data_IF_089920937125
#
_entry.id   IF_089920937125
#
_cell.length_a   1.000
_cell.length_b   1.000
_cell.length_c   1.000
_cell.angle_alpha   90.00
_cell.angle_beta   90.00
_cell.angle_gamma   90.00
#
_symmetry.space_group_name_H-M   'P 1'
#
loop_
_entity.id
_entity.type
_entity.pdbx_description
1 polymer ?
#
# COMPACT_ATOMS: atom_id res chain seq x y z
N UNK A 1 71.47 -2.68 -32.43
CA UNK A 1 70.58 -3.31 -31.92
C UNK A 1 69.11 -2.91 -31.20
N UNK A 2 68.54 -2.27 -32.09
CA UNK A 2 67.27 -2.34 -32.22
C UNK A 2 65.86 -3.21 -32.74
N UNK A 3 66.47 -4.23 -33.06
CA UNK A 3 65.53 -5.18 -33.81
C UNK A 3 65.46 -6.54 -32.75
N UNK A 4 66.00 -7.04 -31.26
CA UNK A 4 66.18 -7.29 -30.31
C UNK A 4 65.15 -7.65 -29.32
N UNK A 5 64.57 -5.91 -29.35
CA UNK A 5 63.47 -5.77 -28.09
C UNK A 5 62.39 -5.61 -28.58
N UNK A 6 61.97 -5.67 -29.48
CA UNK A 6 60.59 -5.65 -29.93
C UNK A 6 59.31 -7.11 -29.89
N UNK A 7 60.41 -8.06 -29.76
CA UNK A 7 59.53 -9.60 -30.10
C UNK A 7 59.63 -10.03 -28.80
N UNK A 8 60.17 -9.62 -27.54
CA UNK A 8 60.31 -9.93 -26.02
C UNK A 8 58.89 -9.63 -25.66
N UNK A 9 58.26 -8.41 -26.11
CA UNK A 9 57.04 -7.83 -25.20
C UNK A 9 55.68 -8.14 -26.20
N UNK A 10 55.41 -8.71 -27.23
CA UNK A 10 54.60 -9.25 -27.48
C UNK A 10 53.83 -10.36 -27.62
N UNK A 11 54.94 -11.65 -26.66
CA UNK A 11 54.30 -12.76 -26.82
C UNK A 11 54.02 -12.63 -24.69
N UNK A 12 54.72 -11.39 -23.65
CA UNK A 12 54.14 -11.61 -22.61
C UNK A 12 52.33 -10.62 -22.11
N UNK A 13 52.20 -9.74 -23.60
CA UNK A 13 51.18 -9.01 -23.78
C UNK A 13 49.86 -9.77 -23.78
N UNK A 14 50.65 -11.19 -24.52
CA UNK A 14 49.66 -11.85 -24.89
C UNK A 14 49.15 -12.81 -24.15
N UNK A 15 49.38 -13.43 -23.32
CA UNK A 15 49.64 -14.28 -21.98
C UNK A 15 48.91 -13.33 -20.90
N UNK A 16 49.22 -12.10 -20.43
CA UNK A 16 48.24 -11.33 -19.62
C UNK A 16 46.28 -10.68 -19.57
N UNK A 17 46.45 -10.66 -21.47
CA UNK A 17 45.21 -10.44 -21.37
C UNK A 17 44.36 -11.15 -21.70
N UNK A 18 44.57 -12.92 -21.82
CA UNK A 18 44.03 -14.29 -21.94
C UNK A 18 43.58 -14.59 -20.37
N UNK A 19 44.08 -14.29 -19.48
CA UNK A 19 43.79 -14.45 -17.86
C UNK A 19 43.14 -13.69 -17.64
N UNK A 20 42.86 -12.19 -18.15
CA UNK A 20 42.34 -10.95 -17.73
C UNK A 20 40.87 -11.03 -18.06
N UNK A 21 41.11 -11.53 -19.22
CA UNK A 21 39.75 -11.59 -20.13
C UNK A 21 39.01 -12.89 -19.62
N UNK A 22 39.75 -13.96 -19.02
CA UNK A 22 38.19 -14.99 -18.72
C UNK A 22 38.37 -15.16 -17.34
N UNK A 23 39.10 -13.99 -16.04
CA UNK A 23 38.25 -13.79 -14.64
C UNK A 23 37.57 -12.34 -15.15
N UNK A 24 36.78 -12.00 -16.06
CA UNK A 24 35.52 -11.07 -16.16
C UNK A 24 34.48 -11.43 -16.33
N UNK A 25 35.08 -12.83 -17.24
CA UNK A 25 33.57 -13.71 -17.64
C UNK A 25 32.89 -14.39 -16.68
N UNK A 26 34.25 -15.17 -15.50
CA UNK A 26 33.24 -15.56 -14.53
C UNK A 26 32.65 -14.58 -13.45
N UNK A 27 32.84 -13.63 -13.84
CA UNK A 27 32.91 -12.74 -12.65
C UNK A 27 31.14 -11.26 -12.73
N UNK A 28 31.09 -12.10 -13.88
CA UNK A 28 29.65 -11.27 -14.26
C UNK A 28 28.14 -12.41 -14.25
N UNK A 29 28.97 -13.64 -14.32
CA UNK A 29 27.69 -14.60 -14.47
C UNK A 29 27.36 -14.73 -12.75
N UNK A 30 27.69 -14.20 -11.51
CA UNK A 30 27.67 -14.62 -10.57
C UNK A 30 26.34 -13.65 -10.12
N UNK A 31 26.39 -12.55 -10.61
CA UNK A 31 25.67 -11.38 -10.16
C UNK A 31 24.08 -11.32 -10.90
N UNK A 32 23.79 -12.25 -12.01
CA UNK A 32 22.74 -12.28 -12.18
C UNK A 32 21.85 -13.72 -11.59
N UNK A 33 22.45 -14.36 -10.89
CA UNK A 33 21.95 -14.72 -10.34
C UNK A 33 21.57 -15.44 -9.03
N UNK A 34 21.71 -14.23 -8.07
CA UNK A 34 21.80 -13.49 -6.77
C UNK A 34 20.72 -12.39 -7.16
N UNK A 35 20.67 -11.83 -8.22
CA UNK A 35 19.37 -10.81 -7.88
C UNK A 35 17.65 -11.29 -8.32
N UNK A 36 17.57 -12.62 -7.46
CA UNK A 36 16.53 -13.16 -7.99
C UNK A 36 15.79 -13.85 -6.57
N UNK A 37 16.45 -13.91 -5.62
CA UNK A 37 16.43 -15.14 -4.34
C UNK A 37 15.36 -14.11 -3.18
N UNK A 38 14.30 -14.84 -3.24
CA UNK A 38 13.09 -14.87 -3.00
C UNK A 38 13.91 -14.71 -1.33
N UNK A 39 13.26 -13.49 -0.70
CA UNK A 39 13.73 -13.52 0.81
C UNK A 39 13.19 -14.81 1.63
N UNK A 40 13.90 -16.02 2.30
CA UNK A 40 14.35 -17.56 2.86
C UNK A 40 13.98 -17.09 4.35
N UNK A 41 12.83 -17.29 5.13
CA UNK A 41 12.95 -17.05 6.69
C UNK A 41 13.58 -18.15 7.04
N UNK A 42 14.96 -17.11 7.89
CA UNK A 42 16.63 -16.99 8.41
C UNK A 42 16.57 -17.93 9.52
N UNK A 43 15.48 -18.45 10.46
CA UNK A 43 15.24 -19.24 11.49
C UNK A 43 15.32 -18.21 12.55
N UNK A 44 15.61 -16.76 12.28
CA UNK A 44 16.02 -15.77 13.27
C UNK A 44 14.46 -15.32 14.24
N UNK A 45 14.41 -14.97 15.28
CA UNK A 45 13.89 -14.65 16.52
C UNK A 45 13.21 -12.65 16.28
N UNK A 46 12.38 -12.07 15.72
CA UNK A 46 12.50 -10.33 14.87
C UNK A 46 11.34 -9.99 16.15
N UNK A 47 10.24 -10.31 15.83
CA UNK A 47 9.17 -9.97 16.42
C UNK A 47 8.91 -10.30 18.01
N UNK A 48 8.47 -8.97 18.47
CA UNK A 48 8.65 -8.68 19.73
C UNK A 48 7.44 -9.21 20.51
N UNK A 49 7.14 -9.90 21.62
CA UNK A 49 6.19 -10.26 22.53
C UNK A 49 6.11 -9.03 23.33
N UNK A 50 5.00 -8.62 23.05
CA UNK A 50 5.01 -6.80 23.61
C UNK A 50 4.12 -7.22 25.21
N UNK A 51 4.99 -6.75 25.94
CA UNK A 51 3.51 -6.63 27.58
C UNK A 51 4.12 -5.25 28.23
N UNK A 52 3.57 -5.00 29.27
CA UNK A 52 3.42 -4.11 30.37
C UNK A 52 5.02 -3.93 30.86
N UNK A 53 5.94 -4.63 30.57
CA UNK A 53 6.94 -4.74 31.27
C UNK A 53 7.91 -4.04 29.84
N UNK A 54 7.75 -4.58 28.91
CA UNK A 54 8.57 -3.66 27.60
C UNK A 54 8.11 -2.79 26.85
N UNK A 55 6.89 -2.80 26.67
CA UNK A 55 6.19 -2.29 25.11
C UNK A 55 6.71 -0.84 24.98
N UNK A 56 6.87 -0.17 26.39
CA UNK A 56 7.64 1.42 26.16
C UNK A 56 9.25 1.31 25.76
N UNK A 57 9.76 0.16 26.21
CA UNK A 57 11.25 -0.17 26.10
C UNK A 57 11.26 -0.44 24.34
N UNK A 58 10.78 -1.12 23.88
CA UNK A 58 10.87 -1.36 22.27
C UNK A 58 10.54 -0.33 21.73
N UNK A 59 9.17 -0.19 21.46
CA UNK A 59 8.43 1.15 20.59
C UNK A 59 9.37 2.02 20.54
N UNK A 60 10.05 2.70 21.62
CA UNK A 60 11.01 3.20 21.63
C UNK A 60 12.25 3.54 20.79
N UNK A 61 12.70 2.10 20.35
CA UNK A 61 13.80 2.04 19.71
C UNK A 61 13.22 1.87 18.00
N UNK A 62 12.24 2.28 17.68
CA UNK A 62 11.80 1.89 16.11
C UNK A 62 11.21 3.29 15.83
N UNK A 63 11.82 3.70 14.58
CA UNK A 63 11.01 5.02 14.17
C UNK A 63 9.11 4.48 13.94
N UNK A 64 9.75 3.41 13.18
CA UNK A 64 7.60 2.79 12.97
C UNK A 64 7.66 1.52 13.79
N UNK A 65 6.54 1.32 14.50
CA UNK A 65 6.25 0.18 15.13
C UNK A 65 5.01 -0.61 14.32
N UNK A 66 5.08 -1.91 13.91
CA UNK A 66 4.32 -2.25 13.79
C UNK A 66 3.70 -3.66 14.70
N UNK A 67 2.42 -3.09 15.39
CA UNK A 67 1.84 -4.27 16.45
C UNK A 67 -0.02 -4.64 15.99
N UNK A 68 0.50 -5.98 15.88
CA UNK A 68 -0.38 -7.34 15.83
C UNK A 68 -0.91 -7.22 17.34
N UNK A 69 -2.11 -6.90 16.93
CA UNK A 69 -3.20 -7.09 18.37
C UNK A 69 -3.92 -8.20 18.30
N UNK A 70 -3.40 -9.59 18.33
CA UNK A 70 -3.83 -10.73 18.06
C UNK A 70 -5.20 -11.46 18.94
N UNK A 71 -6.25 -11.90 18.51
CA UNK A 71 -6.71 -12.60 19.57
C UNK A 71 -6.16 -13.76 20.26
N UNK A 72 -6.66 -13.86 21.74
CA UNK A 72 -6.06 -14.93 22.79
C UNK A 72 -6.20 -16.38 22.07
N UNK A 73 -5.24 -16.48 21.47
CA UNK A 73 -4.91 -18.08 21.35
C UNK A 73 -5.20 -19.03 22.39
N UNK A 74 -6.09 -20.15 22.08
CA UNK A 74 -7.00 -20.90 23.22
C UNK A 74 -5.73 -22.14 22.69
N UNK A 75 -6.31 -23.20 23.39
CA UNK A 75 -5.48 -24.48 23.47
C UNK A 75 -5.96 -24.82 22.72
N UNK A 76 -6.79 -24.63 21.33
CA UNK A 76 -7.13 -25.36 20.25
C UNK A 76 -5.39 -25.68 19.41
N UNK A 77 -5.88 -26.73 19.14
CA UNK A 77 -4.48 -26.71 17.91
C UNK A 77 -4.90 -26.25 16.86
N UNK A 78 -5.67 -25.99 15.99
CA UNK A 78 -5.90 -25.32 14.65
C UNK A 78 -5.40 -24.27 15.20
N UNK A 79 -6.34 -23.24 16.56
CA UNK A 79 -5.97 -21.66 16.55
C UNK A 79 -4.73 -21.64 16.89
N UNK A 80 -3.56 -23.05 17.47
CA UNK A 80 -2.43 -22.56 17.68
C UNK A 80 -1.00 -22.64 16.26
N UNK A 81 -1.97 -23.19 15.52
CA UNK A 81 -1.47 -23.44 14.18
C UNK A 81 -1.22 -22.41 12.81
N UNK A 82 -2.85 -21.64 13.38
CA UNK A 82 -3.36 -20.30 12.51
C UNK A 82 -2.32 -19.23 12.91
N UNK A 83 -1.91 -19.11 14.07
CA UNK A 83 -1.47 -17.74 15.07
C UNK A 83 0.53 -17.94 14.27
N UNK A 84 0.65 -19.66 14.26
CA UNK A 84 2.24 -19.58 13.58
C UNK A 84 2.18 -19.67 12.21
N UNK A 85 0.86 -19.44 11.15
CA UNK A 85 1.38 -19.50 10.28
C UNK A 85 1.35 -17.21 10.18
N UNK A 86 0.59 -16.83 10.91
CA UNK A 86 0.39 -15.10 10.90
C UNK A 86 2.09 -14.59 11.39
N UNK A 87 2.16 -15.04 12.82
CA UNK A 87 3.97 -15.18 13.47
C UNK A 87 5.05 -15.53 12.06
N UNK A 88 5.08 -16.42 11.50
CA UNK A 88 5.93 -16.35 10.71
C UNK A 88 5.37 -15.18 8.99
N UNK A 89 4.50 -15.08 8.85
CA UNK A 89 4.43 -14.10 8.05
C UNK A 89 5.38 -12.49 8.12
N UNK A 90 4.76 -12.40 9.96
CA UNK A 90 5.41 -11.16 10.55
C UNK A 90 7.06 -11.21 10.75
N UNK A 91 7.40 -12.51 10.97
CA UNK A 91 8.80 -12.70 11.31
C UNK A 91 9.42 -12.29 9.75
N UNK A 92 8.74 -12.84 8.20
CA UNK A 92 9.57 -12.63 7.48
C UNK A 92 9.14 -11.34 7.06
N UNK A 93 7.99 -10.57 7.50
CA UNK A 93 7.85 -9.01 6.99
C UNK A 93 9.28 -8.17 7.51
N UNK A 94 9.45 -8.86 9.39
CA UNK A 94 10.49 -8.40 10.08
C UNK A 94 12.04 -8.50 9.42
N UNK A 95 12.22 -9.69 8.76
CA UNK A 95 13.04 -9.95 8.12
C UNK A 95 13.83 -9.15 6.87
N UNK A 96 13.02 -9.10 5.97
CA UNK A 96 12.90 -7.81 4.64
C UNK A 96 13.13 -6.29 5.37
N UNK A 97 12.27 -6.25 6.37
CA UNK A 97 12.76 -4.86 6.73
C UNK A 97 13.91 -4.70 7.28
N UNK A 98 14.40 -5.21 8.07
CA UNK A 98 15.76 -5.03 8.90
C UNK A 98 16.70 -4.35 8.10
N UNK A 99 16.56 -4.82 6.97
CA UNK A 99 17.41 -4.04 6.28
C UNK A 99 17.41 -2.57 5.64
N UNK A 100 16.26 -2.52 6.08
CA UNK A 100 16.30 -0.50 5.54
C UNK A 100 16.93 -0.05 5.89
N UNK A 101 17.71 1.11 5.30
CA UNK A 101 18.77 2.17 5.71
C UNK A 101 17.77 3.80 6.04
N UNK A 102 16.69 3.67 5.79
CA UNK A 102 16.23 4.64 6.07
C UNK A 102 15.16 4.89 7.21
N UNK A 103 14.61 3.68 7.91
CA UNK A 103 14.06 3.68 9.18
C UNK A 103 14.13 2.69 9.64
N UNK A 104 14.22 2.62 11.27
CA UNK A 104 14.23 1.32 12.02
C UNK A 104 12.51 0.88 12.29
N UNK A 105 12.51 -0.32 11.79
CA UNK A 105 11.13 -0.86 11.60
C UNK A 105 10.87 -1.39 12.64
N UNK A 106 10.23 -1.82 13.67
CA UNK A 106 10.07 -3.15 14.12
C UNK A 106 8.48 -3.60 14.02
N UNK A 107 8.34 -5.08 14.55
CA UNK A 107 7.24 -5.77 14.31
C UNK A 107 7.26 -6.12 15.82
N UNK A 108 5.92 -6.23 16.26
CA UNK A 108 5.05 -6.65 17.37
C UNK A 108 3.88 -7.27 17.92
N UNK A 109 3.86 -8.12 18.55
CA UNK A 109 2.43 -8.68 18.92
C UNK A 109 1.77 -8.73 20.35
N UNK A 110 0.88 -8.64 20.68
CA UNK A 110 -0.38 -7.94 21.42
C UNK A 110 -0.88 -9.33 22.02
N UNK A 111 -1.02 -9.56 23.03
CA UNK A 111 -2.58 -10.13 23.33
C UNK A 111 -3.80 -9.67 24.02
N UNK A 112 -4.68 -10.15 23.31
CA UNK A 112 -5.87 -9.20 23.71
C UNK A 112 -6.54 -9.86 25.20
N UNK A 113 -5.96 -10.36 25.56
CA UNK A 113 -6.72 -11.12 26.55
C UNK A 113 -5.49 -11.14 28.02
N UNK A 114 -4.48 -10.93 27.58
CA UNK A 114 -3.40 -11.00 28.82
C UNK A 114 -3.28 -9.51 29.25
N UNK A 115 -2.47 -9.17 27.85
CA UNK A 115 -2.04 -7.44 27.76
C UNK A 115 -3.04 -6.32 27.06
N UNK A 116 -4.41 -6.75 27.46
CA UNK A 116 -5.16 -5.78 28.03
C UNK A 116 -5.25 -4.35 28.32
N UNK A 117 -4.31 -4.08 28.98
CA UNK A 117 -3.47 -3.33 29.92
C UNK A 117 -2.74 -2.27 29.25
N UNK A 118 -2.04 -2.59 28.25
CA UNK A 118 -1.45 -2.05 27.36
C UNK A 118 -1.95 -1.57 26.33
N UNK A 119 -2.83 -2.42 25.78
CA UNK A 119 -3.79 -2.06 24.17
C UNK A 119 -4.34 -0.87 24.50
N UNK A 120 -5.53 -1.16 25.75
CA UNK A 120 -5.82 0.39 26.17
C UNK A 120 -5.12 1.73 26.05
N UNK A 121 -3.91 1.61 26.71
CA UNK A 121 -2.94 2.59 26.85
C UNK A 121 -2.62 3.20 25.55
N UNK A 122 -2.28 2.40 24.55
CA UNK A 122 -1.83 1.96 22.97
C UNK A 122 -3.41 2.72 21.99
N UNK A 123 -4.18 2.57 22.47
CA UNK A 123 -5.62 2.74 21.91
C UNK A 123 -6.16 1.58 20.87
N UNK A 124 -5.90 0.62 21.00
CA UNK A 124 -6.05 -0.62 20.49
C UNK A 124 -7.44 -1.47 21.09
N UNK A 125 -8.38 -1.16 20.29
CA UNK A 125 -9.91 -1.45 20.37
C UNK A 125 -10.20 -2.60 19.90
N UNK A 126 -9.93 -2.58 18.40
CA UNK A 126 -9.91 -4.14 17.97
C UNK A 126 -9.22 -4.73 17.67
N UNK A 127 -9.73 -6.55 17.97
CA UNK A 127 -8.65 -7.38 18.27
C UNK A 127 -8.47 -7.82 16.46
N UNK A 128 -7.75 -8.90 16.33
CA UNK A 128 -7.26 -9.29 14.98
C UNK A 128 -6.81 -8.17 14.05
N UNK A 129 -6.68 -7.10 14.78
CA UNK A 129 -5.63 -5.87 13.31
C UNK A 129 -4.53 -5.39 13.83
N UNK A 130 -3.98 -4.85 12.65
CA UNK A 130 -2.61 -4.57 13.02
C UNK A 130 -2.72 -2.90 13.39
N UNK A 131 -1.91 -2.11 14.31
CA UNK A 131 -1.73 -1.13 13.84
C UNK A 131 -0.40 -0.46 14.07
N UNK A 132 0.18 0.15 13.10
CA UNK A 132 1.56 0.97 12.68
C UNK A 132 1.67 2.25 13.54
N UNK A 133 2.60 2.21 14.34
CA UNK A 133 3.12 3.96 14.95
C UNK A 133 4.23 4.45 14.47
N UNK A 134 3.92 5.74 14.05
CA UNK A 134 4.91 6.19 13.48
C UNK A 134 4.50 7.80 14.15
N UNK A 135 5.84 8.12 14.56
CA UNK A 135 6.03 9.90 14.97
C UNK A 135 4.96 9.68 16.00
N UNK A 136 3.76 10.40 15.58
CA UNK A 136 2.67 10.82 16.74
C UNK A 136 1.52 10.13 16.04
N UNK A 137 1.74 9.72 14.57
CA UNK A 137 0.50 8.74 14.20
C UNK A 137 0.00 7.57 14.80
N UNK A 138 -0.93 6.97 14.24
CA UNK A 138 -1.58 5.86 14.58
C UNK A 138 -2.22 5.31 13.34
N UNK A 139 -2.17 4.41 12.37
CA UNK A 139 -2.90 3.63 11.30
C UNK A 139 -3.14 2.50 11.58
N UNK A 140 -4.21 2.26 11.36
CA UNK A 140 -5.08 1.07 11.41
C UNK A 140 -5.14 0.35 10.25
N UNK A 141 -4.19 -0.91 9.82
CA UNK A 141 -3.87 -1.51 8.57
C UNK A 141 -5.19 -2.72 8.50
N UNK A 142 -5.87 -2.33 7.75
CA UNK A 142 -7.02 -3.64 7.12
C UNK A 142 -6.89 -3.81 6.07
N UNK A 143 -6.53 -4.51 5.67
CA UNK A 143 -5.72 -5.64 4.76
C UNK A 143 -5.12 -6.83 4.97
N UNK A 144 -5.13 -7.82 3.86
CA UNK A 144 -4.53 -9.08 4.38
C UNK A 144 -3.30 -9.39 4.85
N UNK A 145 -3.31 -10.31 6.04
CA UNK A 145 -1.82 -10.31 6.30
C UNK A 145 -1.11 -11.31 6.11
N UNK A 146 -0.18 -10.79 5.05
CA UNK A 146 0.49 -11.28 4.38
C UNK A 146 1.55 -10.49 4.46
N UNK A 147 3.04 -11.30 4.31
CA UNK A 147 3.99 -10.57 4.35
C UNK A 147 4.78 -9.61 3.48
N UNK A 148 4.42 -10.16 1.85
CA UNK A 148 4.29 -9.41 0.70
C UNK A 148 3.20 -7.59 0.86
N UNK A 149 2.27 -8.37 1.00
CA UNK A 149 1.16 -7.11 1.47
C UNK A 149 1.32 -6.18 2.34
N UNK A 150 1.70 -6.81 3.31
CA UNK A 150 2.19 -5.80 4.83
C UNK A 150 3.81 -5.26 4.49
N UNK A 151 4.57 -5.78 3.73
CA UNK A 151 5.82 -4.90 3.39
C UNK A 151 5.63 -3.94 2.55
N UNK A 152 5.00 -4.28 1.67
CA UNK A 152 4.15 -2.92 0.43
C UNK A 152 3.58 -1.74 1.27
N UNK A 153 2.27 -2.19 2.23
CA UNK A 153 1.98 -0.93 2.50
C UNK A 153 3.06 -0.42 3.53
N UNK A 154 3.95 -0.89 4.34
CA UNK A 154 4.83 -0.47 4.93
C UNK A 154 5.57 0.63 4.64
N UNK A 155 5.87 0.18 3.53
CA UNK A 155 7.31 0.94 2.50
C UNK A 155 5.93 2.80 1.69
N UNK A 156 4.80 2.37 1.67
CA UNK A 156 4.18 3.66 1.43
C UNK A 156 4.16 4.41 2.72
N UNK A 157 4.11 3.65 4.10
CA UNK A 157 3.86 4.32 5.14
C UNK A 157 5.19 4.95 5.67
N UNK A 158 5.77 4.45 5.26
CA UNK A 158 7.33 5.51 5.68
C UNK A 158 7.67 6.57 4.46
N UNK A 159 6.89 6.70 3.45
CA UNK A 159 7.18 7.72 2.09
C UNK A 159 6.55 9.32 2.94
N UNK A 160 6.69 9.82 2.45
CA UNK A 160 6.65 11.51 2.48
C UNK A 160 5.20 11.64 1.84
N UNK A 161 4.06 12.10 3.20
CA UNK A 161 3.00 11.99 2.95
C UNK A 161 2.25 12.73 1.83
N UNK A 162 3.00 13.95 1.27
CA UNK A 162 3.23 14.77 0.06
C UNK A 162 4.51 14.19 -0.94
N UNK A 163 3.74 13.80 -2.25
CA UNK A 163 4.18 13.65 -3.40
C UNK A 163 4.64 15.12 -4.47
N UNK A 164 5.71 15.01 -4.70
CA UNK A 164 5.75 16.50 -5.05
C UNK A 164 6.13 16.28 -6.59
N UNK A 165 5.07 17.13 -7.82
CA UNK A 165 5.30 16.82 -9.22
C UNK A 165 6.29 18.45 -9.71
N UNK A 166 7.18 18.26 -10.02
CA UNK A 166 8.01 19.28 -10.64
C UNK A 166 8.46 19.36 -12.45
N UNK A 167 7.97 17.74 -12.65
CA UNK A 167 8.03 18.00 -14.17
C UNK A 167 6.59 17.27 -15.10
N UNK A 168 7.02 17.01 -16.00
CA UNK A 168 5.98 16.35 -16.95
C UNK A 168 5.54 15.32 -17.12
N UNK A 169 6.97 14.36 -16.43
CA UNK A 169 7.11 12.82 -16.39
C UNK A 169 6.32 12.53 -15.36
N UNK A 170 6.48 13.26 -13.94
CA UNK A 170 6.09 13.03 -12.72
C UNK A 170 4.36 13.62 -12.86
N UNK A 171 4.04 14.06 -13.65
CA UNK A 171 2.41 14.69 -13.86
C UNK A 171 2.27 13.78 -14.74
N UNK A 172 2.64 12.99 -15.71
CA UNK A 172 1.87 11.58 -16.21
C UNK A 172 2.09 10.61 -15.58
N UNK A 173 2.72 10.27 -14.44
CA UNK A 173 2.64 9.30 -13.66
C UNK A 173 1.35 9.72 -12.81
N UNK A 174 1.38 10.82 -12.64
CA UNK A 174 0.38 11.43 -11.65
C UNK A 174 -1.27 10.50 -12.36
N UNK A 175 -1.27 11.01 -13.47
CA UNK A 175 -2.39 10.72 -14.66
C UNK A 175 -2.76 9.18 -14.55
N UNK A 176 -2.13 8.52 -14.23
CA UNK A 176 -1.68 7.05 -14.46
C UNK A 176 -2.19 6.22 -13.45
N UNK A 177 -2.67 7.07 -12.09
CA UNK A 177 -3.24 6.37 -10.81
C UNK A 177 -4.87 6.96 -10.85
N UNK A 178 -5.54 5.75 -11.08
CA UNK A 178 -7.12 5.99 -11.38
C UNK A 178 -7.89 5.09 -10.40
N UNK A 179 -7.28 4.11 -9.36
CA UNK A 179 -7.44 3.20 -8.13
C UNK A 179 -7.77 3.73 -7.02
N UNK A 180 -6.75 5.10 -6.95
CA UNK A 180 -6.58 5.30 -5.81
C UNK A 180 -7.29 6.77 -5.59
N UNK A 181 -8.12 6.88 -4.55
CA UNK A 181 -8.06 8.60 -4.34
C UNK A 181 -6.79 9.07 -4.06
N UNK A 182 -6.90 10.87 -5.02
CA UNK A 182 -6.05 11.78 -4.81
C UNK A 182 -6.36 12.83 -5.06
N UNK A 183 -5.33 13.65 -4.43
CA UNK A 183 -5.50 15.32 -4.20
C UNK A 183 -4.27 16.08 -5.17
N UNK A 184 -4.66 17.36 -5.63
CA UNK A 184 -3.24 17.83 -5.84
C UNK A 184 -3.50 19.07 -5.82
N UNK A 185 -2.01 20.09 -5.02
CA UNK A 185 -2.68 20.98 -4.76
C UNK A 185 -1.59 22.13 -5.87
N UNK A 186 -1.84 23.22 -6.26
CA UNK A 186 -0.54 24.10 -6.11
C UNK A 186 -0.38 25.34 -5.55
N UNK A 187 0.86 25.53 -5.11
CA UNK A 187 1.50 26.13 -3.50
C UNK A 187 2.44 27.02 -4.70
N UNK A 188 3.04 28.14 -3.54
CA UNK A 188 4.10 28.79 -3.63
C UNK A 188 5.54 27.89 -3.50
N UNK A 189 5.59 27.60 -2.55
CA UNK A 189 6.79 26.86 -2.01
C UNK A 189 6.23 26.01 -1.26
N UNK A 190 7.02 24.78 -0.29
CA UNK A 190 7.25 24.27 0.69
C UNK A 190 6.95 24.85 2.01
N UNK A 191 7.42 26.43 2.16
CA UNK A 191 7.70 27.29 3.24
C UNK A 191 5.91 28.09 3.28
N UNK A 192 5.33 27.83 2.79
CA UNK A 192 3.92 28.46 2.31
C UNK A 192 2.54 27.87 3.46
N UNK A 193 2.22 28.54 4.37
CA UNK A 193 1.33 28.46 5.51
C UNK A 193 0.23 27.46 5.02
N UNK A 194 -0.08 27.93 3.32
CA UNK A 194 -1.06 26.93 2.53
C UNK A 194 -0.55 25.38 2.80
N UNK A 195 0.56 25.72 1.86
CA UNK A 195 1.19 23.90 1.97
C UNK A 195 1.03 23.36 3.03
N UNK A 196 2.01 24.04 4.44
CA UNK A 196 1.86 23.47 5.53
C UNK A 196 0.55 23.32 6.22
N UNK A 197 -0.76 23.64 6.17
CA UNK A 197 -1.79 23.01 6.77
C UNK A 197 -2.72 21.99 5.16
N UNK A 198 -2.00 21.63 4.11
CA UNK A 198 -2.03 20.66 3.00
C UNK A 198 -1.25 19.84 3.61
N UNK A 199 -0.45 19.77 3.99
CA UNK A 199 0.87 18.52 4.43
C UNK A 199 0.53 18.01 5.81
N UNK A 200 -0.19 18.86 7.18
CA UNK A 200 -0.65 18.33 8.32
C UNK A 200 -2.44 17.33 8.09
N UNK A 201 -2.76 17.89 6.77
CA UNK A 201 -3.89 17.06 6.54
C UNK A 201 -3.72 15.89 5.36
N UNK A 202 -2.47 15.95 5.13
CA UNK A 202 -2.23 14.57 4.28
C UNK A 202 -2.05 13.47 5.36
N UNK A 203 -1.09 13.67 6.43
CA UNK A 203 -0.32 13.12 7.47
C UNK A 203 -2.04 12.34 7.91
N UNK A 204 -3.01 13.31 8.49
CA UNK A 204 -4.19 12.12 8.85
C UNK A 204 -4.83 11.23 7.69
N UNK A 205 -4.45 10.83 6.48
CA UNK A 205 -5.08 10.00 5.18
C UNK A 205 -3.90 9.22 5.32
N UNK A 206 -2.56 9.12 5.51
CA UNK A 206 -1.53 8.69 4.83
C UNK A 206 -1.43 7.24 5.32
N UNK A 207 -1.55 6.08 4.70
CA UNK A 207 -0.71 6.23 2.95
C UNK A 207 -2.33 5.87 2.02
N UNK A 208 -3.50 5.70 2.77
CA UNK A 208 -4.97 5.37 2.03
C UNK A 208 -5.12 6.67 0.81
N UNK A 209 -4.76 7.58 0.96
CA UNK A 209 -5.20 9.04 0.03
C UNK A 209 -3.97 9.68 -0.48
N UNK A 210 -3.40 9.20 -1.66
CA UNK A 210 -1.91 10.10 -2.42
C UNK A 210 -2.42 11.49 -2.38
N UNK A 211 -1.60 12.27 -1.45
CA UNK A 211 -1.28 13.59 -1.84
C UNK A 211 -0.46 14.14 -2.64
N UNK A 212 -0.65 14.82 -3.58
CA UNK A 212 0.17 15.54 -4.49
C UNK A 212 0.22 17.25 -4.55
N UNK A 213 1.85 17.68 -4.32
CA UNK A 213 1.77 19.31 -4.63
C UNK A 213 3.07 19.59 -5.92
N UNK A 214 2.29 20.74 -6.43
CA UNK A 214 3.37 21.16 -7.59
C UNK A 214 3.77 23.01 -6.79
N UNK A 215 4.54 23.00 -7.05
CA UNK A 215 5.27 24.44 -6.90
C UNK A 215 5.40 25.07 -8.22
N UNK A 216 5.61 24.60 -9.13
CA UNK A 216 5.81 24.34 -10.20
C UNK A 216 4.86 25.34 -11.07
N UNK A 217 4.93 26.90 -11.81
CA UNK A 217 3.68 27.08 -12.42
C UNK A 217 3.16 26.62 -14.20
N UNK A 218 3.85 25.92 -14.28
CA UNK A 218 3.97 25.11 -15.59
C UNK A 218 3.09 23.87 -15.42
N UNK A 219 3.15 22.83 -14.72
CA UNK A 219 2.72 21.92 -13.60
C UNK A 219 1.48 22.25 -13.81
N UNK A 220 1.23 23.12 -12.67
CA UNK A 220 0.06 23.29 -12.10
C UNK A 220 -0.80 24.41 -13.52
N UNK A 221 -0.08 25.00 -14.48
CA UNK A 221 -0.95 25.27 -15.61
C UNK A 221 -1.78 24.01 -16.41
N UNK A 222 -1.08 22.95 -16.40
CA UNK A 222 -1.40 21.72 -16.81
C UNK A 222 -2.33 21.26 -16.28
N UNK A 223 -2.64 21.28 -14.82
CA UNK A 223 -3.56 20.52 -14.06
C UNK A 223 -5.15 21.77 -14.20
N UNK A 224 -5.13 23.01 -15.18
CA UNK A 224 -5.71 24.11 -15.12
C UNK A 224 -6.04 24.64 -13.65
N UNK A 225 -5.04 24.32 -12.38
CA UNK A 225 -4.72 25.02 -10.98
C UNK A 225 -4.50 26.59 -10.96
N UNK A 226 -4.75 27.45 -9.79
CA UNK A 226 -4.66 28.57 -9.62
C UNK A 226 -3.97 27.93 -8.59
N UNK A 227 -3.13 29.39 -7.90
CA UNK A 227 -2.40 29.35 -6.58
C UNK A 227 -3.72 29.18 -5.48
N UNK A 228 -2.92 28.21 -4.55
CA UNK A 228 -3.62 27.80 -3.53
C UNK A 228 -4.84 27.14 -3.81
N UNK A 229 -5.38 26.54 -4.88
CA UNK A 229 -6.13 25.67 -5.20
C UNK A 229 -5.86 24.58 -4.96
N UNK A 230 -6.84 23.24 -4.95
CA UNK A 230 -6.30 21.83 -4.39
C UNK A 230 -7.86 21.00 -5.13
N UNK A 231 -6.99 20.28 -6.14
CA UNK A 231 -8.14 19.59 -7.06
C UNK A 231 -8.52 18.25 -6.20
N UNK A 232 -9.73 17.58 -5.94
CA UNK A 232 -9.82 16.01 -5.51
C UNK A 232 -10.32 14.83 -6.81
N UNK A 233 -9.59 14.47 -6.93
CA UNK A 233 -9.86 12.96 -8.26
C UNK A 233 -10.43 11.86 -7.11
N UNK A 234 -11.45 11.58 -7.54
CA UNK A 234 -12.17 10.32 -6.92
C UNK A 234 -11.74 9.25 -7.90
N UNK A 235 -11.52 8.14 -7.64
CA UNK A 235 -11.28 7.00 -8.32
C UNK A 235 -12.24 6.88 -9.59
N UNK A 236 -11.22 6.38 -10.94
CA UNK A 236 -11.39 6.03 -12.21
C UNK A 236 -12.68 7.15 -12.76
N UNK A 237 -12.44 8.84 -12.11
CA UNK A 237 -13.01 9.68 -12.64
C UNK A 237 -11.70 10.81 -13.48
N UNK A 238 -12.52 11.08 -14.53
CA UNK A 238 -11.74 12.11 -15.40
C UNK A 238 -11.44 13.68 -14.86
N UNK A 239 -12.45 14.30 -14.52
CA UNK A 239 -12.23 15.02 -13.82
C UNK A 239 -12.41 15.60 -12.52
N UNK A 240 -11.70 16.55 -11.94
CA UNK A 240 -11.78 17.25 -10.57
C UNK A 240 -12.72 17.58 -9.88
N UNK A 241 -12.99 17.42 -8.67
CA UNK A 241 -13.57 18.25 -7.94
C UNK A 241 -12.64 19.07 -7.22
N UNK A 242 -12.96 20.78 -7.86
CA UNK A 242 -12.31 21.85 -6.88
C UNK A 242 -12.75 22.02 -5.69
N UNK A 243 -11.96 21.65 -4.33
CA UNK A 243 -12.31 22.08 -3.33
C UNK A 243 -12.81 23.56 -2.96
N UNK A 244 -14.23 23.60 -2.42
CA UNK A 244 -14.85 25.11 -2.71
C UNK A 244 -14.03 25.45 -1.12
N UNK A 245 -13.91 26.59 -1.15
CA UNK A 245 -13.55 28.16 0.32
C UNK A 245 -12.21 28.36 0.15
N UNK A 246 -11.57 28.39 -0.52
CA UNK A 246 -10.23 28.39 -0.38
C UNK A 246 -9.87 29.98 0.21
N UNK A 247 -8.72 30.26 1.18
CA UNK A 247 -7.45 29.31 1.39
C UNK A 247 -8.27 28.11 2.55
N UNK A 248 -7.62 26.83 2.37
CA UNK A 248 -8.22 26.06 3.05
C UNK A 248 -7.11 25.73 4.39
N UNK A 249 -7.72 25.65 5.54
CA UNK A 249 -7.03 25.27 6.58
C UNK A 249 -7.44 23.06 6.42
N UNK A 250 -6.54 22.98 7.53
CA UNK A 250 -6.28 21.64 7.56
C UNK A 250 -8.22 20.75 7.87
N UNK A 251 -8.54 21.29 8.37
CA UNK A 251 -9.72 20.68 8.89
C UNK A 251 -10.49 21.36 8.00
N UNK A 252 -10.64 22.02 7.39
CA UNK A 252 -11.62 21.78 5.96
C UNK A 252 -11.42 21.24 5.07
N UNK A 253 -9.85 20.62 4.59
CA UNK A 253 -9.39 19.67 3.79
C UNK A 253 -9.76 18.65 4.37
N UNK A 254 -9.65 17.91 5.98
CA UNK A 254 -10.11 16.57 6.18
C UNK A 254 -11.60 16.43 6.15
N UNK A 255 -12.63 17.08 6.53
CA UNK A 255 -13.28 17.20 6.22
C UNK A 255 -14.03 17.12 5.06
N UNK A 256 -13.78 18.19 4.16
CA UNK A 256 -13.95 17.40 2.55
C UNK A 256 -13.41 16.05 2.31
N UNK A 257 -12.77 15.84 2.71
CA UNK A 257 -12.13 14.03 2.49
C UNK A 257 -12.72 13.11 3.05
N UNK A 258 -13.43 13.10 4.37
CA UNK A 258 -13.98 12.57 5.15
C UNK A 258 -15.63 12.42 4.82
N UNK A 259 -16.75 13.73 4.08
CA UNK A 259 -17.75 13.60 3.02
C UNK A 259 -16.91 13.06 1.90
N UNK A 260 -16.48 12.55 1.04
CA UNK A 260 -16.33 12.05 0.13
C UNK A 260 -15.11 10.80 -0.06
N UNK A 261 -15.08 10.05 0.58
CA UNK A 261 -14.02 9.25 1.36
C UNK A 261 -14.54 7.84 0.65
N UNK A 262 -15.90 7.88 0.47
CA UNK A 262 -16.49 6.40 -0.76
C UNK A 262 -16.69 7.16 -1.63
N UNK A 263 -15.57 6.37 -2.66
CA UNK A 263 -15.96 6.94 -4.49
C UNK A 263 -17.07 6.15 -4.66
N UNK A 264 -17.52 6.02 -6.01
CA UNK A 264 -18.41 5.49 -6.69
C UNK A 264 -18.10 4.35 -7.27
N UNK A 265 -16.85 4.27 -7.50
CA UNK A 265 -16.21 2.88 -8.35
C UNK A 265 -15.07 2.81 -7.05
N UNK A 266 -15.28 1.96 -6.74
CA UNK A 266 -14.00 1.31 -5.70
C UNK A 266 -13.16 -0.39 -6.14
N UNK A 267 -11.88 -0.22 -6.54
CA UNK A 267 -10.51 -1.18 -6.54
C UNK A 267 -10.63 -1.76 -5.26
N UNK A 268 -11.25 -2.80 -4.85
CA UNK A 268 -10.86 -4.14 -3.76
C UNK A 268 -9.32 -4.40 -3.93
N UNK A 269 -8.38 -4.40 -3.01
CA UNK A 269 -6.89 -5.01 -3.19
C UNK A 269 -6.35 -5.24 -1.82
N UNK A 270 -5.35 -6.08 -1.76
CA UNK A 270 -4.88 -6.85 -0.58
C UNK A 270 -4.62 -6.09 0.60
N UNK A 271 -4.22 -4.89 0.05
CA UNK A 271 -3.92 -3.88 1.62
C UNK A 271 -5.12 -3.21 1.93
N UNK A 272 -6.08 -2.66 1.43
CA UNK A 272 -7.34 -2.30 1.97
C UNK A 272 -9.07 -3.09 1.83
N UNK A 273 -8.62 -4.57 2.12
CA UNK A 273 -9.98 -5.30 1.66
C UNK A 273 -10.89 -5.57 2.42
N UNK A 274 -10.53 -5.70 3.70
CA UNK A 274 -11.67 -5.44 4.89
C UNK A 274 -11.99 -3.98 5.16
N UNK A 275 -11.08 -3.03 5.54
CA UNK A 275 -11.91 -1.78 5.18
C UNK A 275 -12.83 -1.71 4.20
N UNK A 276 -13.00 -2.01 2.65
CA UNK A 276 -14.06 -2.03 1.70
C UNK A 276 -15.05 -2.63 2.37
N UNK A 277 -14.62 -3.88 2.80
CA UNK A 277 -15.81 -5.03 3.11
C UNK A 277 -16.80 -4.62 3.77
N UNK A 278 -16.42 -4.04 5.46
CA UNK A 278 -16.75 -3.72 6.40
C UNK A 278 -17.71 -2.63 6.23
N UNK A 279 -17.38 -1.66 4.78
CA UNK A 279 -17.80 -0.42 4.03
C UNK A 279 -19.33 -0.47 3.72
N UNK A 280 -20.20 -1.71 3.76
CA UNK A 280 -21.22 -1.69 3.15
C UNK A 280 -22.23 -0.76 3.25
N UNK A 281 -22.63 -0.67 2.03
CA UNK A 281 -24.37 0.47 1.46
C UNK A 281 -25.28 0.30 2.29
N UNK A 282 -26.14 0.12 3.20
CA UNK A 282 -27.19 -0.66 3.80
C UNK A 282 -26.76 -1.98 4.19
N UNK A 283 -26.00 -2.33 4.37
CA UNK A 283 -25.71 -3.40 4.34
C UNK A 283 -25.31 -4.48 3.71
N UNK A 284 -25.39 -4.02 2.32
CA UNK A 284 -24.84 -4.32 0.71
C UNK A 284 -24.11 -4.07 0.39
N UNK A 285 -23.01 -4.75 -0.72
CA UNK A 285 -22.13 -4.50 -1.47
C UNK A 285 -22.83 -4.53 -3.10
N UNK A 286 -22.71 -3.76 -4.41
CA UNK A 286 -22.42 -3.94 -5.72
C UNK A 286 -21.32 -4.39 -6.27
N UNK A 287 -21.05 -5.48 -6.06
CA UNK A 287 -20.07 -6.29 -6.97
C UNK A 287 -19.50 -6.65 -8.00
N UNK A 288 -18.35 -5.83 -8.93
CA UNK A 288 -18.29 -5.99 -10.26
C UNK A 288 -16.81 -6.90 -10.01
N UNK A 289 -17.12 -8.41 -10.50
CA UNK A 289 -15.68 -9.68 -11.25
C UNK A 289 -15.41 -9.06 -12.19
N UNK A 290 -14.30 -8.18 -12.70
CA UNK A 290 -13.49 -8.37 -13.81
C UNK A 290 -11.74 -8.69 -13.83
N UNK A 291 -11.23 -8.86 -14.76
CA UNK A 291 -9.93 -9.07 -14.66
C UNK A 291 -9.57 -8.77 -15.74
N UNK A 292 -8.72 -7.54 -15.57
CA UNK A 292 -8.04 -6.42 -16.13
C UNK A 292 -7.45 -7.12 -16.88
N UNK A 293 -6.46 -7.92 -16.82
CA UNK A 293 -5.61 -8.65 -18.20
C UNK A 293 -6.84 -9.75 -19.23
N UNK A 294 -7.86 -9.61 -18.81
CA UNK A 294 -8.67 -10.54 -19.92
C UNK A 294 -9.00 -9.23 -20.69
N UNK A 295 -9.45 -9.61 -22.14
CA UNK A 295 -10.04 -8.59 -22.84
C UNK A 295 -11.60 -8.43 -22.89
N UNK A 296 -12.02 -9.68 -22.57
CA UNK A 296 -13.68 -9.68 -21.90
C UNK A 296 -13.82 -8.72 -20.77
N UNK A 297 -12.98 -8.56 -19.70
CA UNK A 297 -12.93 -8.29 -18.69
C UNK A 297 -12.16 -6.83 -18.51
N UNK A 298 -11.50 -6.27 -19.29
CA UNK A 298 -11.22 -4.96 -19.87
C UNK A 298 -12.77 -4.44 -20.19
N UNK A 299 -13.14 -4.87 -21.47
CA UNK A 299 -14.08 -4.33 -22.37
C UNK A 299 -15.28 -3.90 -20.91
N UNK A 300 -15.72 -4.97 -20.04
CA UNK A 300 -16.23 -5.13 -18.77
C UNK A 300 -16.09 -3.76 -18.03
N UNK A 301 -15.16 -3.58 -17.83
CA UNK A 301 -14.51 -2.85 -16.68
C UNK A 301 -14.86 -1.39 -17.11
N UNK A 302 -14.34 -1.11 -18.34
CA UNK A 302 -14.71 0.05 -18.98
C UNK A 302 -16.17 0.60 -18.40
N UNK A 303 -17.02 0.06 -19.17
CA UNK A 303 -18.72 -0.05 -19.21
C UNK A 303 -18.72 0.13 -17.17
N UNK A 304 -18.50 -0.50 -17.07
CA UNK A 304 -18.68 -0.20 -15.62
C UNK A 304 -17.89 1.28 -14.67
N UNK A 305 -16.43 1.61 -15.54
CA UNK A 305 -16.08 3.04 -15.35
C UNK A 305 -17.30 4.34 -15.58
N UNK A 306 -17.67 3.89 -17.38
CA UNK A 306 -18.74 4.91 -17.62
C UNK A 306 -20.06 4.59 -16.90
N UNK A 307 -20.76 3.58 -16.14
CA UNK A 307 -21.89 3.64 -15.50
C UNK A 307 -21.55 4.47 -13.97
N UNK A 308 -19.99 4.73 -13.32
CA UNK A 308 -19.99 5.02 -11.99
C UNK A 308 -19.76 6.62 -12.47
N UNK A 309 -19.06 6.96 -13.64
CA UNK A 309 -19.21 8.36 -14.21
C UNK A 309 -20.30 9.02 -14.17
N UNK A 310 -21.24 8.33 -14.74
CA UNK A 310 -22.62 8.81 -15.11
C UNK A 310 -23.27 9.02 -14.13
N UNK A 311 -22.85 9.01 -12.79
CA UNK A 311 -23.49 8.10 -11.50
C UNK A 311 -22.96 8.69 -10.19
N UNK A 312 -22.06 9.40 -10.57
CA UNK A 312 -20.73 10.17 -9.66
C UNK A 312 -21.28 10.92 -8.74
N UNK A 313 -23.01 11.73 -8.57
CA UNK A 313 -23.52 12.52 -8.07
C UNK A 313 -24.46 12.02 -6.80
N UNK A 314 -24.62 10.60 -7.49
CA UNK A 314 -25.54 9.46 -6.20
C UNK A 314 -25.07 8.83 -4.87
N UNK A 315 -25.14 9.37 -4.25
CA UNK A 315 -23.92 8.56 -2.56
C UNK A 315 -24.67 7.51 -1.98
N UNK A 316 -25.93 6.87 -2.90
CA UNK A 316 -26.56 5.60 -2.88
C UNK A 316 -25.74 4.61 -3.50
N UNK A 317 -25.01 4.88 -4.44
CA UNK A 317 -24.29 4.29 -5.16
C UNK A 317 -23.08 4.03 -4.87
N UNK A 318 -22.09 2.43 -4.66
CA UNK A 318 -21.16 2.66 -4.50
C UNK A 318 -20.69 0.79 -5.06
N UNK A 319 -20.00 1.04 -6.06
CA UNK A 319 -19.51 -0.46 -6.58
C UNK A 319 -18.41 -0.50 -6.37
N UNK A 320 -17.98 -1.88 -5.76
CA UNK A 320 -16.40 -2.80 -5.98
C UNK A 320 -16.02 -3.20 -6.95
N UNK A 321 -15.48 -2.90 -7.96
CA UNK A 321 -14.67 -3.86 -8.46
C UNK A 321 -13.80 -4.66 -7.43
N UNK A 322 -13.76 -5.83 -7.97
CA UNK A 322 -12.77 -6.88 -7.64
C UNK A 322 -12.07 -7.73 -9.01
N UNK A 323 -11.08 -7.61 -9.18
CA UNK A 323 -9.68 -8.13 -9.96
C UNK A 323 -9.32 -9.91 -9.49
N UNK A 324 -10.24 -10.87 -10.12
CA UNK A 324 -9.96 -12.21 -9.58
C UNK A 324 -8.20 -12.56 -9.37
N UNK A 325 -7.38 -12.09 -10.22
CA UNK A 325 -6.34 -12.16 -10.17
C UNK A 325 -5.61 -11.71 -8.52
N UNK A 326 -6.09 -10.71 -8.80
CA UNK A 326 -5.20 -10.13 -6.95
C UNK A 326 -5.90 -11.18 -5.96
N UNK A 327 -6.52 -12.12 -5.58
CA UNK A 327 -7.48 -12.61 -4.80
C UNK A 327 -7.10 -14.26 -5.14
N UNK A 328 -5.90 -14.89 -5.43
CA UNK A 328 -6.20 -16.19 -6.43
C UNK A 328 -6.30 -17.31 -5.04
N UNK A 329 -6.77 -17.15 -3.81
CA UNK A 329 -6.55 -17.58 -2.48
C UNK A 329 -8.50 -17.69 -2.43
N UNK A 330 -8.93 -16.67 -2.54
CA UNK A 330 -10.77 -16.37 -2.68
C UNK A 330 -11.42 -16.85 -3.64
N UNK A 331 -10.74 -17.13 -4.63
CA UNK A 331 -11.23 -17.57 -6.20
C UNK A 331 -12.29 -18.65 -5.82
N UNK A 332 -11.87 -19.94 -5.64
CA UNK A 332 -12.87 -20.83 -5.38
C UNK A 332 -13.41 -20.63 -4.56
N UNK A 333 -13.28 -20.37 -3.09
CA UNK A 333 -14.11 -19.88 -2.21
C UNK A 333 -15.50 -18.53 -2.90
N UNK A 334 -15.53 -17.96 -3.47
CA UNK A 334 -16.23 -16.87 -4.50
C UNK A 334 -17.11 -17.49 -5.37
N UNK A 335 -16.13 -18.49 -6.23
CA UNK A 335 -17.33 -18.94 -7.03
C UNK A 335 -18.03 -20.06 -6.17
N UNK A 336 -18.06 -20.34 -5.51
CA UNK A 336 -18.91 -21.65 -4.95
C UNK A 336 -19.85 -21.09 -4.01
N UNK A 337 -19.37 -20.14 -3.51
CA UNK A 337 -20.34 -19.23 -2.43
C UNK A 337 -21.73 -18.62 -3.45
N UNK A 338 -20.80 -18.19 -4.01
CA UNK A 338 -22.06 -16.94 -4.92
C UNK A 338 -22.27 -17.64 -5.94
N UNK A 339 -22.26 -18.98 -6.44
CA UNK A 339 -22.70 -19.71 -7.69
C UNK A 339 -22.11 -19.40 -8.86
N UNK A 340 -20.91 -18.29 -8.88
CA UNK A 340 -20.32 -17.92 -10.21
C UNK A 340 -19.40 -18.65 -10.92
N UNK A 341 -19.46 -18.58 -12.15
CA UNK A 341 -17.92 -18.51 -12.88
C UNK A 341 -16.89 -17.50 -13.21
N UNK A 342 -16.06 -17.11 -12.49
CA UNK A 342 -14.80 -15.92 -12.46
C UNK A 342 -14.48 -15.82 -13.56
N UNK A 343 -14.18 -16.98 -14.70
CA UNK A 343 -13.77 -17.27 -15.93
C UNK A 343 -13.94 -16.14 -16.69
N UNK A 344 -15.19 -15.26 -16.26
CA UNK A 344 -16.09 -14.34 -17.61
C UNK A 344 -16.34 -13.38 -16.13
N UNK A 345 -16.77 -12.19 -17.08
CA UNK A 345 -17.45 -11.00 -15.59
C UNK A 345 -18.42 -10.57 -15.43
N UNK A 346 -18.45 -10.79 -13.71
CA UNK A 346 -20.04 -10.69 -12.98
C UNK A 346 -20.28 -9.28 -12.65
N UNK A 347 -21.32 -8.87 -12.50
CA UNK A 347 -21.78 -7.93 -11.41
C UNK A 347 -23.53 -8.67 -10.80
N UNK A 348 -23.23 -8.20 -9.41
CA UNK A 348 -24.38 -8.57 -8.34
C UNK A 348 -24.31 -7.97 -7.52
N UNK A 349 -25.20 -7.88 -6.18
CA UNK A 349 -25.69 -7.59 -4.93
C UNK A 349 -25.30 -8.58 -3.97
N UNK A 350 -24.43 -8.22 -3.20
CA UNK A 350 -23.82 -9.11 -1.91
C UNK A 350 -24.36 -8.49 -0.74
N UNK A 351 -25.06 -8.98 0.07
CA UNK A 351 -25.73 -8.90 1.42
C UNK A 351 -24.68 -9.17 2.61
N UNK A 352 -24.38 -8.56 3.38
CA UNK A 352 -22.78 -8.65 4.50
C UNK A 352 -23.22 -8.89 5.85
N UNK A 353 -24.49 -9.19 5.93
CA UNK A 353 -25.31 -9.60 6.92
C UNK A 353 -25.60 -11.00 7.16
N UNK A 354 -25.41 -11.95 5.54
CA UNK A 354 -26.02 -13.39 5.35
C UNK A 354 -24.67 -14.16 5.20
N UNK A 355 -23.27 -13.51 5.05
CA UNK A 355 -21.99 -14.45 5.17
C UNK A 355 -21.23 -14.04 6.24
N UNK A 356 -22.25 -15.13 7.06
CA UNK A 356 -21.43 -15.55 8.29
C UNK A 356 -19.92 -16.85 7.80
N UNK A 357 -19.24 -15.60 8.32
CA UNK A 357 -18.15 -16.28 8.51
C UNK A 357 -18.07 -17.33 9.39
N UNK A 358 -18.20 -18.47 9.35
CA UNK A 358 -18.16 -19.57 9.79
C UNK A 358 -16.12 -20.01 10.45
N UNK A 359 -16.46 -19.12 11.44
CA UNK A 359 -15.10 -19.28 12.52
C UNK A 359 -14.86 -20.71 12.96
#
# INVERSE_FOLDING_TARGET
SIMCTILGQREVQARTDLFLGLLLTFGQLSWGQKGMDIPEYDGKDRVHDLNAKNYKSVMKKYDVMVVYYHEHVGSSKVAQKQFQIEELALELAAQVLEDLDDEDIGIGLLDEKKDKAVAKKLGLDEADSIYIFIEDEVIEYDGELAADTLVEFLYDVIEDPVEIIDNVRELKGFHNIEEDIKLVGFFKSQKSEHYQEYEDAAEEFHPHIKFFATFNPKVAKSLDLKLNEVDFYEPFMDEPVLIPGKPYSEKELVAFIEDNDRPTLRKMQPYNMYEIWEDALDGEHIIAFAEEGDPDGFEFLEIVKEVAEDNTDNPDLSIVWIDPDDFPLLVPYWEKTFDIDLSSPQIGVVEVDDVSFSQ
#
